data_IF_232933787543
#
_entry.id   IF_232933787543
#
_cell.length_a   1.000
_cell.length_b   1.000
_cell.length_c   1.000
_cell.angle_alpha   90.00
_cell.angle_beta   90.00
_cell.angle_gamma   90.00
#
_symmetry.space_group_name_H-M   'P 1'
#
loop_
_entity.id
_entity.type
_entity.pdbx_description
1 polymer ?
#
# COMPACT_ATOMS: atom_id res chain seq x y z
N UNK A 1 -13.84 -8.41 14.66
CA UNK A 1 -14.09 -9.61 15.12
C UNK A 1 -15.80 -9.46 14.55
N UNK A 2 -16.21 -9.59 13.79
CA UNK A 2 -17.38 -10.03 13.29
C UNK A 2 -17.14 -10.78 12.61
N UNK A 3 -17.49 -12.42 13.34
CA UNK A 3 -17.54 -13.29 12.32
C UNK A 3 -18.81 -13.07 11.01
N UNK A 4 -19.91 -12.95 11.60
CA UNK A 4 -20.96 -12.53 10.24
C UNK A 4 -20.74 -11.67 9.22
N UNK A 5 -19.83 -10.37 9.96
CA UNK A 5 -19.65 -9.53 8.68
C UNK A 5 -18.51 -10.52 8.09
N UNK A 6 -17.38 -10.99 8.40
CA UNK A 6 -16.44 -11.44 7.16
C UNK A 6 -16.86 -12.82 6.54
N UNK A 7 -18.07 -13.83 6.89
CA UNK A 7 -18.73 -14.41 6.19
C UNK A 7 -19.63 -13.63 4.95
N UNK A 8 -19.99 -12.32 5.32
CA UNK A 8 -21.13 -11.76 4.92
C UNK A 8 -19.92 -11.57 3.72
N UNK A 9 -18.68 -10.58 3.86
CA UNK A 9 -17.79 -10.03 3.05
C UNK A 9 -16.99 -11.23 2.04
N UNK A 10 -17.21 -12.15 2.33
CA UNK A 10 -16.53 -13.24 1.64
C UNK A 10 -18.11 -14.12 0.34
N UNK A 11 -19.17 -14.35 0.93
CA UNK A 11 -20.21 -14.89 0.67
C UNK A 11 -20.63 -13.74 -0.83
N UNK A 12 -20.25 -12.58 -0.30
CA UNK A 12 -20.72 -11.21 -1.24
C UNK A 12 -19.12 -11.49 -2.56
N UNK A 13 -18.28 -12.32 -2.29
CA UNK A 13 -17.26 -12.68 -3.79
C UNK A 13 -17.81 -13.95 -4.55
N UNK A 14 -19.09 -13.69 -5.28
CA UNK A 14 -19.83 -14.84 -6.17
C UNK A 14 -18.75 -15.50 -6.93
N UNK A 15 -17.40 -14.91 -7.01
CA UNK A 15 -16.21 -15.91 -8.30
C UNK A 15 -15.64 -16.82 -6.84
N UNK A 16 -15.98 -16.72 -5.79
CA UNK A 16 -15.26 -17.68 -5.01
C UNK A 16 -15.77 -18.70 -4.50
N UNK A 17 -17.36 -18.79 -4.54
CA UNK A 17 -17.96 -20.33 -4.89
C UNK A 17 -17.96 -21.02 -3.53
N UNK A 18 -17.66 -20.14 -2.21
CA UNK A 18 -17.49 -20.77 -0.77
C UNK A 18 -19.01 -20.25 -0.25
N UNK A 19 -19.41 -21.51 0.25
CA UNK A 19 -20.94 -21.45 1.48
C UNK A 19 -20.89 -21.66 2.34
N UNK A 20 -19.56 -22.38 3.37
CA UNK A 20 -19.57 -22.10 4.85
C UNK A 20 -18.36 -21.87 5.46
N UNK A 21 -18.28 -21.44 6.66
CA UNK A 21 -17.36 -20.93 7.40
C UNK A 21 -15.92 -21.96 7.40
N UNK A 22 -16.08 -23.11 7.30
CA UNK A 22 -14.90 -23.82 7.33
C UNK A 22 -14.41 -23.95 5.89
N UNK A 23 -14.46 -23.64 4.69
CA UNK A 23 -14.40 -23.70 3.17
C UNK A 23 -13.69 -22.16 3.43
N UNK A 24 -14.16 -20.92 3.84
CA UNK A 24 -13.51 -20.05 3.82
C UNK A 24 -12.67 -19.89 4.95
N UNK A 25 -12.00 -19.98 5.96
CA UNK A 25 -11.03 -20.62 6.84
C UNK A 25 -10.12 -21.57 6.11
N UNK A 26 -10.65 -22.68 5.60
CA UNK A 26 -9.41 -23.18 4.70
C UNK A 26 -8.75 -22.83 3.60
N UNK A 27 -9.89 -21.82 3.25
CA UNK A 27 -9.23 -21.19 1.97
C UNK A 27 -8.14 -20.31 2.05
N UNK A 28 -8.87 -18.87 3.44
CA UNK A 28 -7.73 -18.05 4.28
C UNK A 28 -6.74 -19.31 4.96
N UNK A 29 -6.67 -20.44 5.18
CA UNK A 29 -5.27 -20.85 5.59
C UNK A 29 -3.90 -21.28 4.28
N UNK A 30 -4.47 -21.21 3.83
CA UNK A 30 -3.58 -21.67 2.26
C UNK A 30 -3.06 -20.24 2.07
N UNK A 31 -3.33 -19.06 2.26
CA UNK A 31 -2.98 -17.64 2.14
C UNK A 31 -2.24 -17.36 3.47
N UNK A 32 -2.17 -18.10 4.16
CA UNK A 32 -1.44 -17.99 5.93
C UNK A 32 -2.05 -16.58 6.68
N UNK A 33 -2.99 -16.94 6.32
CA UNK A 33 -4.11 -15.76 6.53
C UNK A 33 -5.15 -16.53 7.79
N UNK A 34 -4.95 -16.41 8.64
CA UNK A 34 -6.21 -16.83 9.96
C UNK A 34 -6.36 -15.53 11.47
N UNK A 35 -7.57 -15.53 11.84
CA UNK A 35 -7.69 -15.35 13.41
C UNK A 35 -6.12 -14.29 14.06
N UNK A 36 -5.34 -15.15 14.60
CA UNK A 36 -4.59 -15.02 15.34
C UNK A 36 -3.33 -14.58 14.61
N UNK A 37 -2.97 -14.79 13.29
CA UNK A 37 -1.67 -14.52 12.53
C UNK A 37 -1.93 -14.32 11.41
N UNK A 38 -1.36 -13.30 10.69
CA UNK A 38 -0.97 -13.48 9.24
C UNK A 38 0.16 -13.45 8.76
N UNK A 39 0.54 -14.80 8.11
CA UNK A 39 2.09 -14.91 7.40
C UNK A 39 2.74 -14.04 6.47
N UNK A 40 3.53 -13.41 6.73
CA UNK A 40 4.35 -12.71 5.59
C UNK A 40 5.63 -13.49 5.12
N UNK A 41 5.57 -13.34 3.91
CA UNK A 41 6.72 -14.63 2.92
C UNK A 41 7.79 -13.67 3.40
N UNK A 42 9.29 -14.56 3.50
CA UNK A 42 10.78 -13.62 4.12
C UNK A 42 11.16 -12.79 5.01
N UNK A 43 12.18 -12.48 5.16
CA UNK A 43 12.59 -12.50 6.74
C UNK A 43 11.63 -10.84 6.92
N UNK A 44 11.39 -9.96 5.77
CA UNK A 44 10.69 -8.47 5.89
C UNK A 44 11.90 -7.79 6.36
N UNK A 45 13.03 -7.90 5.86
CA UNK A 45 14.28 -7.11 6.04
C UNK A 45 14.34 -6.34 4.99
N UNK A 46 14.13 -7.27 3.47
CA UNK A 46 13.98 -6.12 2.14
C UNK A 46 13.47 -4.97 2.26
N UNK A 47 13.80 -3.56 1.80
CA UNK A 47 13.52 -2.46 1.65
C UNK A 47 13.20 -2.18 0.30
N UNK A 48 11.92 -1.64 0.10
CA UNK A 48 10.75 -0.53 -0.63
C UNK A 48 10.46 0.39 -0.33
N UNK A 49 10.65 2.05 -1.67
CA UNK A 49 9.75 2.54 -1.55
C UNK A 49 8.51 2.50 -2.20
N UNK A 50 7.73 3.81 -1.46
CA UNK A 50 6.28 3.39 -2.03
C UNK A 50 5.50 5.04 -2.63
N UNK A 51 5.34 4.77 -3.85
CA UNK A 51 5.22 6.41 -4.31
C UNK A 51 3.30 5.77 -4.20
N UNK A 52 2.91 6.92 -3.73
CA UNK A 52 1.12 6.86 -3.92
C UNK A 52 0.70 7.26 -5.70
N UNK A 53 -0.40 6.53 -5.99
CA UNK A 53 -0.68 6.99 -7.62
C UNK A 53 -1.19 8.26 -7.21
N UNK A 54 -1.74 9.03 -6.43
CA UNK A 54 -2.24 10.73 -6.47
C UNK A 54 -1.20 11.24 -7.20
N UNK A 55 0.37 10.95 -6.26
CA UNK A 55 1.64 12.01 -6.21
C UNK A 55 2.34 11.52 -7.90
N UNK A 56 1.61 10.48 -8.11
CA UNK A 56 2.72 9.65 -9.76
C UNK A 56 2.02 10.64 -10.42
N UNK A 57 0.35 10.56 -10.49
CA UNK A 57 -0.47 11.74 -11.10
C UNK A 57 -0.22 13.30 -11.58
N UNK A 58 0.05 13.94 -9.99
CA UNK A 58 1.01 14.83 -9.51
C UNK A 58 2.36 15.15 -10.44
N UNK A 59 2.77 14.70 -9.99
CA UNK A 59 4.62 14.45 -11.10
C UNK A 59 3.96 14.76 -12.85
N UNK A 60 2.71 13.33 -13.33
CA UNK A 60 3.19 13.63 -14.45
C UNK A 60 2.23 14.88 -15.01
N UNK A 61 2.04 15.37 -14.51
CA UNK A 61 0.86 16.67 -14.60
C UNK A 61 2.05 17.81 -14.67
N UNK A 62 2.76 17.76 -13.48
CA UNK A 62 3.86 18.79 -13.48
C UNK A 62 5.07 18.54 -14.77
N UNK A 63 5.68 17.51 -14.85
CA UNK A 63 6.78 17.31 -15.72
C UNK A 63 6.03 17.88 -16.59
N UNK A 64 5.02 17.38 -17.31
CA UNK A 64 4.01 18.04 -18.69
C UNK A 64 4.28 19.37 -19.01
N UNK A 65 3.29 20.08 -17.47
CA UNK A 65 3.53 21.50 -17.48
C UNK A 65 4.76 22.66 -17.59
N UNK A 66 5.69 21.99 -16.74
CA UNK A 66 7.28 22.85 -16.24
C UNK A 66 8.15 22.08 -16.27
N UNK A 67 8.57 21.14 -17.28
CA UNK A 67 9.83 20.63 -17.59
C UNK A 67 9.55 20.68 -19.58
N UNK A 68 10.96 20.99 -19.64
CA UNK A 68 11.32 20.46 -21.26
C UNK A 68 12.27 20.17 -21.11
N UNK A 69 12.59 19.51 -22.40
CA UNK A 69 13.52 18.57 -22.57
C UNK A 69 14.85 19.37 -22.17
N UNK A 70 15.29 20.41 -22.73
CA UNK A 70 16.63 21.42 -22.47
C UNK A 70 16.38 21.58 -20.65
N UNK A 71 15.68 21.42 -20.24
CA UNK A 71 15.49 21.84 -18.28
C UNK A 71 16.62 20.21 -17.98
N UNK A 72 16.98 19.04 -18.69
CA UNK A 72 17.16 17.83 -17.99
C UNK A 72 18.56 17.26 -18.21
N UNK A 73 19.59 18.16 -18.69
CA UNK A 73 20.92 18.03 -19.51
C UNK A 73 21.65 19.40 -19.37
N UNK A 74 22.96 19.71 -18.87
CA UNK A 74 23.82 20.97 -19.67
C UNK A 74 24.63 20.62 -20.66
N UNK A 75 25.26 18.95 -21.17
CA UNK A 75 26.04 18.86 -22.13
C UNK A 75 24.93 18.74 -23.38
N UNK A 76 26.10 18.84 -24.48
CA UNK A 76 26.17 19.55 -25.35
C UNK A 76 25.26 18.34 -26.44
N UNK A 77 25.53 17.38 -25.65
CA UNK A 77 24.89 15.76 -26.21
C UNK A 77 24.20 15.01 -25.08
N UNK A 78 22.69 15.37 -24.74
CA UNK A 78 22.32 14.67 -23.82
C UNK A 78 22.02 13.14 -24.01
N UNK A 79 22.12 12.80 -22.51
CA UNK A 79 21.88 11.16 -22.24
C UNK A 79 21.32 11.17 -20.62
N UNK A 80 20.94 10.18 -20.72
CA UNK A 80 20.04 9.80 -19.18
C UNK A 80 19.25 11.10 -18.61
N UNK A 81 18.35 11.13 -19.88
CA UNK A 81 17.28 12.68 -19.13
C UNK A 81 16.02 12.12 -18.32
N UNK A 82 15.56 10.53 -18.37
CA UNK A 82 14.41 10.12 -17.85
C UNK A 82 14.66 10.38 -16.06
N UNK A 83 14.02 10.86 -15.34
CA UNK A 83 13.14 11.71 -14.20
C UNK A 83 13.03 9.95 -13.70
N UNK A 84 13.73 10.22 -12.07
CA UNK A 84 13.50 9.45 -11.18
C UNK A 84 11.80 9.85 -10.65
N UNK A 85 10.78 9.20 -10.14
CA UNK A 85 9.60 10.32 -9.51
C UNK A 85 9.46 9.06 -8.13
N UNK A 86 9.92 9.32 -7.10
CA UNK A 86 9.91 8.99 -6.35
C UNK A 86 9.48 9.75 -4.65
N UNK A 87 9.56 9.11 -3.60
CA UNK A 87 9.03 10.07 -1.88
C UNK A 87 10.89 9.81 -1.65
N UNK A 88 11.76 9.26 -1.96
CA UNK A 88 13.32 9.39 -1.35
C UNK A 88 13.20 8.33 -0.44
N UNK A 89 12.37 7.71 0.58
CA UNK A 89 12.42 7.17 1.34
C UNK A 89 11.42 5.67 1.34
N UNK A 90 12.32 4.94 1.74
CA UNK A 90 11.75 3.09 1.60
C UNK A 90 11.60 2.68 3.11
N UNK A 91 11.08 1.67 3.53
CA UNK A 91 10.66 0.94 4.36
C UNK A 91 11.05 -0.02 4.07
N UNK A 92 11.01 -1.46 5.40
CA UNK A 92 11.45 -2.63 5.32
C UNK A 92 9.91 -3.05 5.76
N UNK A 93 9.60 -4.27 4.71
CA UNK A 93 8.49 -5.41 4.29
C UNK A 93 7.98 -5.02 5.83
N UNK A 94 8.31 -5.36 7.19
CA UNK A 94 8.24 -5.88 8.26
C UNK A 94 7.75 -4.48 9.23
N UNK A 95 8.14 -2.94 8.05
CA UNK A 95 7.73 -1.91 9.02
C UNK A 95 6.78 -1.56 7.86
N UNK A 96 6.51 -2.14 7.06
CA UNK A 96 4.88 -1.83 5.89
C UNK A 96 3.96 -2.93 6.79
N UNK A 97 4.45 -4.09 6.92
CA UNK A 97 3.14 -4.69 7.66
C UNK A 97 2.97 -4.30 8.55
N UNK A 98 3.77 -3.81 9.98
CA UNK A 98 3.67 -2.97 10.67
C UNK A 98 2.57 -2.35 11.02
N UNK A 99 2.74 -1.39 9.74
CA UNK A 99 2.10 -0.10 9.44
C UNK A 99 0.93 -0.64 9.34
N UNK A 100 0.11 -1.51 8.65
CA UNK A 100 -0.82 -2.30 7.94
C UNK A 100 -1.64 -2.72 9.25
N UNK A 101 -0.80 -3.32 9.66
CA UNK A 101 -1.96 -4.27 10.86
C UNK A 101 -2.44 -3.07 11.91
N UNK A 102 -1.75 -1.83 12.29
CA UNK A 102 -1.92 -0.82 13.25
C UNK A 102 -3.33 -0.14 12.79
N UNK A 103 -2.98 0.38 10.55
CA UNK A 103 -4.44 0.67 10.34
C UNK A 103 -5.78 0.49 10.39
N UNK A 104 -5.14 -1.26 9.97
CA UNK A 104 -6.77 -1.79 10.03
C UNK A 104 -7.11 -2.78 11.32
N UNK A 105 -6.12 -2.41 12.49
CA UNK A 105 -6.81 -2.56 14.31
C UNK A 105 -6.68 -4.00 13.80
N UNK A 106 -5.83 -5.01 13.20
CA UNK A 106 -5.99 -6.52 13.81
C UNK A 106 -4.74 -6.58 15.10
N UNK A 107 -5.59 -7.73 15.34
CA UNK A 107 -5.27 -7.94 17.36
C UNK A 107 -4.03 -9.24 17.21
N UNK A 108 -4.29 -9.99 16.18
CA UNK A 108 -3.43 -11.05 15.88
C UNK A 108 -1.82 -10.98 15.19
N UNK A 109 -0.98 -11.59 15.48
CA UNK A 109 0.32 -11.55 14.81
C UNK A 109 0.77 -11.51 13.74
N UNK A 110 2.17 -11.02 13.49
CA UNK A 110 2.60 -10.98 12.33
C UNK A 110 3.85 -11.97 12.09
N UNK A 111 3.65 -13.15 11.39
CA UNK A 111 4.96 -14.19 11.10
C UNK A 111 5.82 -14.14 10.36
N UNK A 112 6.60 -14.04 9.99
CA UNK A 112 7.63 -13.85 8.85
C UNK A 112 8.43 -15.60 8.65
N UNK A 113 8.25 -15.91 7.74
CA UNK A 113 8.35 -17.45 6.78
C UNK A 113 9.62 -17.28 6.02
N UNK A 114 10.59 -17.85 6.55
CA UNK A 114 11.99 -17.50 6.43
C UNK A 114 12.38 -18.80 5.42
N UNK A 115 11.60 -19.72 5.05
CA UNK A 115 11.75 -20.75 3.92
C UNK A 115 11.46 -19.93 2.52
N UNK A 116 10.52 -19.26 2.57
CA UNK A 116 10.15 -18.71 1.60
C UNK A 116 11.86 -17.17 1.06
N UNK A 117 11.80 -17.49 0.34
CA UNK A 117 13.03 -16.27 -0.31
C UNK A 117 12.73 -14.63 -0.35
N UNK A 118 13.68 -14.61 0.45
CA UNK A 118 13.64 -12.97 0.20
C UNK A 118 13.97 -12.37 -1.42
N UNK A 119 13.47 -11.10 -1.58
CA UNK A 119 14.05 -10.40 -2.82
C UNK A 119 15.53 -10.34 -2.67
N UNK A 120 16.50 -10.61 -3.63
CA UNK A 120 17.33 -10.08 -3.41
C UNK A 120 17.97 -8.87 -3.08
N UNK A 121 17.44 -7.85 -3.66
CA UNK A 121 18.12 -6.21 -3.67
C UNK A 121 16.93 -5.47 -2.85
N UNK A 122 17.46 -4.29 -2.45
CA UNK A 122 16.39 -3.04 -2.03
C UNK A 122 16.59 -2.26 -3.16
N UNK A 123 15.30 -1.49 -3.42
CA UNK A 123 14.50 -0.53 -4.70
C UNK A 123 14.32 0.74 -3.80
N UNK A 124 14.98 1.93 -3.45
CA UNK A 124 15.01 3.20 -3.40
C UNK A 124 15.78 3.85 -4.64
N UNK A 125 14.93 4.95 -5.22
CA UNK A 125 15.26 5.88 -6.25
C UNK A 125 15.97 7.21 -5.75
N UNK A 126 17.05 7.15 -6.50
CA UNK A 126 17.27 9.01 -6.32
C UNK A 126 16.59 9.82 -7.20
N UNK A 127 15.90 10.81 -6.29
CA UNK A 127 15.16 11.74 -6.67
C UNK A 127 15.61 13.36 -6.87
N UNK A 128 16.82 13.43 -6.73
CA UNK A 128 17.57 14.64 -6.48
C UNK A 128 16.62 15.22 -7.63
N UNK A 129 16.93 15.00 -9.01
CA UNK A 129 16.50 15.27 -10.26
C UNK A 129 15.00 16.10 -10.37
N UNK A 130 13.99 15.23 -9.62
CA UNK A 130 12.76 15.61 -9.68
C UNK A 130 12.64 16.68 -8.46
N UNK A 131 13.41 16.75 -7.61
CA UNK A 131 13.26 17.60 -6.70
C UNK A 131 14.11 19.33 -6.79
N UNK A 132 14.93 18.71 -7.63
CA UNK A 132 15.92 20.56 -8.06
C UNK A 132 15.10 20.75 -9.72
N UNK A 133 13.99 19.93 -10.01
CA UNK A 133 12.94 20.44 -10.72
C UNK A 133 11.91 22.07 -9.99
N UNK A 134 11.62 21.44 -8.54
CA UNK A 134 10.69 21.83 -7.72
C UNK A 134 9.31 20.87 -7.83
N UNK A 135 9.34 19.52 -7.64
CA UNK A 135 8.60 19.14 -7.11
C UNK A 135 9.00 17.34 -6.70
N UNK A 136 8.24 17.69 -5.77
CA UNK A 136 7.98 16.94 -4.34
C UNK A 136 6.42 15.80 -4.40
N UNK A 137 7.50 14.52 -3.83
CA UNK A 137 5.90 13.80 -3.02
C UNK A 137 5.15 14.28 -1.42
N UNK A 138 4.06 14.39 -1.50
CA UNK A 138 3.48 15.02 -0.50
C UNK A 138 2.63 14.03 0.11
N UNK A 139 2.63 12.86 -0.15
CA UNK A 139 1.71 11.68 0.25
C UNK A 139 2.54 10.34 1.06
N UNK A 140 2.70 10.73 2.57
CA UNK A 140 3.60 8.95 3.11
C UNK A 140 2.91 8.55 2.98
N UNK A 141 3.63 7.30 3.58
CA UNK A 141 2.93 5.72 3.18
C UNK A 141 2.13 5.57 4.32
N UNK A 142 2.01 6.27 5.34
CA UNK A 142 1.12 5.83 6.41
C UNK A 142 -0.45 6.54 5.59
N UNK A 143 -0.57 7.66 5.51
CA UNK A 143 -1.69 8.54 4.61
C UNK A 143 -2.11 7.62 3.49
N UNK A 144 -0.72 7.26 2.47
CA UNK A 144 -1.40 6.52 1.80
C UNK A 144 -2.53 5.17 1.74
N UNK A 145 -1.68 4.34 3.09
CA UNK A 145 -2.20 3.29 3.28
C UNK A 145 -3.47 3.73 4.27
N UNK A 146 -3.89 4.51 4.82
CA UNK A 146 -5.03 5.20 5.55
C UNK A 146 -5.97 5.36 4.18
N UNK A 147 -5.65 6.07 3.29
CA UNK A 147 -6.17 6.15 2.19
C UNK A 147 -6.85 4.93 1.51
N UNK A 148 -6.38 4.34 1.43
CA UNK A 148 -6.51 2.86 0.55
C UNK A 148 -7.18 2.05 1.26
N UNK A 149 -6.98 2.07 2.84
CA UNK A 149 -8.08 1.20 3.26
C UNK A 149 -9.23 2.03 3.60
N UNK A 150 -9.73 3.04 3.64
CA UNK A 150 -10.75 3.98 3.83
C UNK A 150 -11.54 3.66 2.15
N UNK A 151 -10.84 3.85 1.20
CA UNK A 151 -11.44 3.71 -0.07
C UNK A 151 -11.97 2.08 0.09
N UNK A 152 -11.19 1.03 0.10
CA UNK A 152 -11.66 -0.61 0.30
C UNK A 152 -12.93 -0.51 0.76
N UNK A 153 -12.97 -0.15 2.06
CA UNK A 153 -14.44 0.19 3.06
C UNK A 153 -15.29 0.45 2.53
N UNK A 154 -15.30 1.58 1.69
CA UNK A 154 -16.43 2.42 1.11
C UNK A 154 -16.43 1.60 -0.40
N UNK A 155 -16.08 0.23 -0.66
CA UNK A 155 -16.02 -0.24 -1.73
C UNK A 155 -15.81 -0.23 -3.08
N UNK A 156 -14.76 0.38 -2.58
CA UNK A 156 -13.39 0.79 -3.80
C UNK A 156 -12.85 -0.37 -5.06
N UNK A 157 -12.92 -1.56 -4.25
CA UNK A 157 -12.22 -2.93 -4.51
C UNK A 157 -12.91 -3.70 -5.25
N UNK A 158 -14.05 -3.03 -5.90
CA UNK A 158 -15.02 -3.85 -6.68
C UNK A 158 -15.71 -4.57 -5.72
N UNK A 159 -16.12 -4.31 -4.82
CA UNK A 159 -17.08 -4.91 -3.51
C UNK A 159 -17.54 -3.65 -3.12
N UNK A 160 -19.34 -4.48 -3.23
CA UNK A 160 -20.27 -3.32 -2.70
C UNK A 160 -20.38 -3.90 -1.09
N UNK A 161 -20.00 -2.73 -0.52
CA UNK A 161 -19.81 -3.15 0.76
C UNK A 161 -21.13 -2.51 1.44
N UNK A 162 -22.18 -3.42 1.72
CA UNK A 162 -23.63 -2.66 2.26
C UNK A 162 -22.73 -1.90 3.50
N UNK A 163 -23.54 -0.40 3.38
CA UNK A 163 -22.99 0.98 4.37
C UNK A 163 -23.46 -0.32 5.49
N UNK A 164 -22.78 -0.85 6.38
CA UNK A 164 -23.15 -0.95 7.77
C UNK A 164 -22.48 0.57 8.54
N UNK A 165 -23.46 1.45 9.21
CA UNK A 165 -22.73 2.69 9.77
C UNK A 165 -21.85 2.29 10.64
N UNK A 166 -19.97 2.29 10.54
CA UNK A 166 -19.48 2.63 11.43
C UNK A 166 -19.11 4.10 11.55
N UNK A 167 -19.59 4.88 12.91
CA UNK A 167 -19.72 6.13 12.69
C UNK A 167 -18.46 6.02 13.80
N UNK A 168 -17.65 7.23 12.55
CA UNK A 168 -16.17 7.39 13.07
C UNK A 168 -16.09 8.58 14.23
N UNK A 169 -15.90 8.03 15.17
CA UNK A 169 -16.28 8.59 16.81
C UNK A 169 -15.19 9.01 17.58
N UNK A 170 -13.90 8.59 16.89
CA UNK A 170 -12.49 8.80 17.45
C UNK A 170 -11.38 9.46 16.89
N UNK A 171 -11.65 10.79 15.73
CA UNK A 171 -11.20 11.34 15.62
C UNK A 171 -11.06 12.88 16.80
N UNK A 172 -11.04 12.83 17.65
CA UNK A 172 -11.20 14.10 19.07
C UNK A 172 -10.80 15.25 17.91
N UNK A 173 -11.60 16.50 18.22
CA UNK A 173 -11.24 17.46 18.03
C UNK A 173 -10.22 18.12 19.07
N UNK A 174 -9.18 18.18 18.83
CA UNK A 174 -8.43 19.44 19.28
C UNK A 174 -8.71 20.82 19.04
N UNK A 175 -9.06 21.50 20.02
CA UNK A 175 -9.64 23.01 20.09
C UNK A 175 -9.76 22.93 21.51
#
# INVERSE_FOLDING_TARGET
NDEKGVLEDILLRDHLKLSTMSEAKEYLAKFGVSEKSVEIWGSGKVRREFLHAKDLARASIFAMLNVNFKDLYKEEKPINTHINVGTGVDYSIKDVALKVKQIVGFKGELTFNTSKPDSTMDRLLDNSKINALGWEAKINLEEGVQMMYQWYHTGGGGVTLHKQNVALSHLGKVT
#
